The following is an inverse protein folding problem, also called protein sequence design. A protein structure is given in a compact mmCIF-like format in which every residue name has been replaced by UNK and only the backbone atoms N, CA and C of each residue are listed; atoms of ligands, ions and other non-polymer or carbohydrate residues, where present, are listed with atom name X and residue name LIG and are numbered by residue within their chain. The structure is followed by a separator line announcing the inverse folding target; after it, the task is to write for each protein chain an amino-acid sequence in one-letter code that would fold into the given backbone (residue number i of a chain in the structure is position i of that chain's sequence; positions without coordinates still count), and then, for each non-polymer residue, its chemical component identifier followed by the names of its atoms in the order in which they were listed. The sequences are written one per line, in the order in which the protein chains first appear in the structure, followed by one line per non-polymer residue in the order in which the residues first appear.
data_IF_073307331292
#
_entry.id   IF_073307331292
#
_cell.length_a   1.000
_cell.length_b   1.000
_cell.length_c   1.000
_cell.angle_alpha   90.00
_cell.angle_beta   90.00
_cell.angle_gamma   90.00
#
_symmetry.space_group_name_H-M   'P 1'
#
loop_
_entity.id
_entity.type
_entity.pdbx_description
1 polymer ?
#
# COMPACT_ATOMS: atom_id res chain seq x y z
N UNK A 1 4.09 -6.11 52.84
CA UNK A 1 2.90 -6.73 52.57
C UNK A 1 2.16 -5.21 52.15
N UNK A 2 1.60 -5.28 51.17
CA UNK A 2 0.73 -4.49 50.26
C UNK A 2 0.79 -2.88 50.82
N UNK A 3 1.06 -1.59 50.05
CA UNK A 3 0.32 -1.26 48.68
C UNK A 3 -0.93 -1.13 48.30
N UNK A 4 -1.72 -0.26 48.88
CA UNK A 4 -3.06 0.25 48.62
C UNK A 4 -3.03 1.56 49.30
N UNK A 5 -3.12 2.38 48.83
CA UNK A 5 -3.79 3.20 47.64
C UNK A 5 -2.96 4.68 46.61
N UNK A 6 -1.80 4.59 46.11
CA UNK A 6 -1.00 5.21 45.54
C UNK A 6 -2.00 6.35 44.56
N UNK A 7 -3.00 7.40 44.86
CA UNK A 7 -3.42 8.45 44.07
C UNK A 7 -2.47 9.27 43.60
N UNK A 8 -1.68 9.14 42.74
CA UNK A 8 -1.50 10.34 41.96
C UNK A 8 -1.30 10.52 40.70
N UNK A 9 -1.92 11.81 40.13
CA UNK A 9 -2.98 12.78 38.96
C UNK A 9 -1.90 12.37 38.19
N UNK A 10 -1.75 11.76 37.18
CA UNK A 10 -0.83 11.48 36.02
C UNK A 10 -1.80 11.70 34.68
N UNK A 11 -2.02 12.91 34.01
CA UNK A 11 -1.76 12.89 32.56
C UNK A 11 -3.12 12.20 31.67
N UNK A 12 -4.16 12.95 31.78
CA UNK A 12 -4.87 12.86 30.28
C UNK A 12 -5.12 13.24 29.21
N UNK A 13 -3.54 12.67 28.89
CA UNK A 13 -2.85 12.54 27.42
C UNK A 13 -3.80 11.91 26.43
N UNK A 14 -4.53 12.25 25.29
CA UNK A 14 -5.27 11.74 24.40
C UNK A 14 -4.03 10.23 23.66
N UNK A 15 -4.25 9.12 24.01
CA UNK A 15 -3.66 7.89 23.89
C UNK A 15 -3.14 7.62 21.95
N UNK A 16 -1.72 8.57 21.53
CA UNK A 16 -1.97 8.07 19.99
C UNK A 16 -1.98 6.82 19.77
N UNK A 17 -3.81 6.83 19.71
CA UNK A 17 -4.25 5.28 18.68
C UNK A 17 -3.50 4.71 17.93
N UNK A 18 -2.61 3.66 18.60
CA UNK A 18 -1.45 2.68 17.29
C UNK A 18 -2.05 3.09 15.77
N UNK A 19 -0.97 2.90 14.73
CA UNK A 19 -1.36 2.74 13.42
C UNK A 19 -2.12 1.66 13.18
N UNK A 20 -2.23 0.51 13.77
CA UNK A 20 -3.12 -1.03 13.67
C UNK A 20 -4.52 -0.53 13.74
N UNK A 21 -4.81 -0.04 14.61
CA UNK A 21 -6.80 -0.38 14.17
C UNK A 21 -7.02 0.57 13.47
N UNK A 22 -6.72 2.31 13.28
CA UNK A 22 -6.82 2.93 11.92
C UNK A 22 -6.45 2.53 10.70
N UNK A 23 -5.50 1.38 10.67
CA UNK A 23 -5.22 1.06 9.20
C UNK A 23 -5.76 -0.19 9.08
N UNK A 24 -6.20 -1.24 10.45
CA UNK A 24 -7.35 -1.89 9.85
C UNK A 24 -8.70 -1.54 9.87
N UNK A 25 -9.20 -0.43 10.19
CA UNK A 25 -10.48 0.32 10.25
C UNK A 25 -10.34 1.13 8.49
N UNK A 26 -9.70 1.51 8.21
CA UNK A 26 -9.31 1.88 6.90
C UNK A 26 -9.49 0.76 6.03
N UNK A 27 -8.99 -0.46 5.95
CA UNK A 27 -8.41 -1.05 5.09
C UNK A 27 -9.90 -2.34 5.26
N UNK A 28 -10.63 -2.37 5.93
CA UNK A 28 -11.66 -3.07 5.67
C UNK A 28 -12.82 -1.94 5.03
N UNK A 29 -13.08 -0.04 4.97
CA UNK A 29 -13.48 0.95 3.84
C UNK A 29 -13.27 0.58 2.70
N UNK A 30 -11.59 0.35 2.43
CA UNK A 30 -11.19 0.04 1.54
C UNK A 30 -11.92 -0.59 0.76
N UNK A 31 -11.52 -1.88 1.16
CA UNK A 31 -11.93 -3.52 0.68
C UNK A 31 -13.69 -3.11 -0.05
N UNK A 32 -14.99 -2.58 1.00
CA UNK A 32 -16.44 -2.04 1.10
C UNK A 32 -16.34 -1.29 -0.39
N UNK A 33 -15.63 -0.40 -0.15
CA UNK A 33 -15.21 0.52 -1.83
C UNK A 33 -14.90 0.01 -2.74
N UNK A 34 -13.63 -0.79 -2.84
CA UNK A 34 -13.38 -1.70 -4.10
C UNK A 34 -14.58 -2.61 -4.51
N UNK A 35 -15.45 -3.53 -4.09
CA UNK A 35 -16.56 -4.20 -4.67
C UNK A 35 -17.67 -2.99 -4.49
N UNK A 36 -17.59 -1.94 -4.05
CA UNK A 36 -18.76 -1.31 -4.88
C UNK A 36 -19.00 -0.52 -5.87
N UNK A 37 -17.49 -0.80 -6.26
CA UNK A 37 -16.62 0.03 -7.60
C UNK A 37 -16.77 -1.25 -8.48
N UNK A 38 -17.20 -2.11 -8.48
CA UNK A 38 -17.09 -3.94 -9.16
C UNK A 38 -15.81 -4.47 -9.28
N UNK A 39 -15.19 -4.29 -8.38
CA UNK A 39 -14.06 -5.06 -7.99
C UNK A 39 -14.45 -6.52 -6.82
N UNK A 40 -13.68 -7.50 -7.41
CA UNK A 40 -13.65 -8.80 -6.75
C UNK A 40 -12.39 -9.40 -5.89
N UNK A 41 -12.65 -9.05 -4.70
CA UNK A 41 -11.77 -9.31 -3.51
C UNK A 41 -11.26 -10.78 -3.80
N UNK A 42 -9.91 -10.77 -3.91
CA UNK A 42 -9.22 -12.26 -4.13
C UNK A 42 -8.67 -12.68 -2.89
N UNK A 43 -7.58 -11.45 -1.91
CA UNK A 43 -7.33 -11.63 -0.72
C UNK A 43 -6.54 -10.41 -0.72
N UNK A 44 -6.45 -10.58 1.27
CA UNK A 44 -5.80 -8.94 1.77
C UNK A 44 -4.75 -9.42 2.63
N UNK A 45 -4.09 -8.27 2.99
CA UNK A 45 -2.89 -8.57 3.70
C UNK A 45 -1.86 -9.88 3.41
N UNK A 46 -1.44 -9.72 2.38
CA UNK A 46 -0.79 -10.91 1.61
C UNK A 46 1.09 -10.32 2.00
N UNK A 47 1.48 -11.47 2.45
CA UNK A 47 2.74 -11.62 2.87
C UNK A 47 3.99 -12.56 2.52
N UNK A 48 4.67 -11.98 1.32
CA UNK A 48 6.11 -12.93 0.96
C UNK A 48 7.93 -12.47 1.15
N UNK A 49 8.30 -12.93 1.51
CA UNK A 49 10.25 -12.83 1.71
C UNK A 49 10.23 -12.58 0.07
N UNK A 50 10.57 -11.36 -0.02
CA UNK A 50 10.87 -10.25 -1.23
C UNK A 50 12.59 -10.14 -1.44
N UNK A 51 13.57 -10.62 -0.74
CA UNK A 51 14.86 -10.71 -0.98
C UNK A 51 15.43 -10.34 0.57
N UNK A 52 16.82 -9.72 0.69
CA UNK A 52 17.47 -9.58 1.67
C UNK A 52 17.71 -8.13 1.69
N UNK A 53 18.25 -7.20 2.66
CA UNK A 53 18.80 -5.80 2.33
C UNK A 53 20.36 -6.22 2.65
N UNK A 54 20.43 -4.82 2.74
CA UNK A 54 22.71 -4.63 2.85
C UNK A 54 23.19 -5.32 3.96
N UNK A 55 22.08 -5.52 4.97
CA UNK A 55 22.77 -6.32 6.42
C UNK A 55 22.62 -7.25 6.02
N UNK A 56 21.99 -8.20 5.04
CA UNK A 56 21.64 -9.72 5.26
C UNK A 56 20.53 -9.79 6.05
N UNK A 57 19.14 -9.38 6.16
CA UNK A 57 18.24 -9.25 6.83
C UNK A 57 17.14 -9.22 6.06
N UNK A 58 16.83 -10.61 5.98
CA UNK A 58 15.22 -10.77 5.36
C UNK A 58 14.49 -9.60 5.28
N UNK A 59 13.83 -9.51 3.62
CA UNK A 59 13.20 -8.22 3.90
C UNK A 59 11.22 -8.90 3.15
N UNK A 60 10.59 -8.58 4.14
CA UNK A 60 8.90 -9.09 3.63
C UNK A 60 8.32 -8.30 3.19
N UNK A 61 7.86 -8.74 1.57
CA UNK A 61 6.95 -7.60 1.02
C UNK A 61 5.68 -7.67 1.48
N UNK A 62 4.61 -6.42 1.20
CA UNK A 62 2.95 -6.76 1.90
C UNK A 62 2.30 -6.16 0.47
N UNK A 63 1.05 -6.81 0.23
CA UNK A 63 -0.14 -5.97 -0.27
C UNK A 63 -1.03 -5.71 0.68
N UNK A 64 -1.81 -4.74 0.65
CA UNK A 64 -3.06 -4.62 1.39
C UNK A 64 -3.86 -5.77 0.97
N UNK A 65 -4.24 -5.54 -0.53
CA UNK A 65 -5.12 -6.02 -0.79
C UNK A 65 -5.25 -6.77 -2.31
N UNK A 66 -5.55 -7.40 -2.82
CA UNK A 66 -5.38 -8.44 -4.25
C UNK A 66 -6.74 -8.28 -4.65
N UNK A 67 -7.20 -7.88 -5.79
CA UNK A 67 -8.54 -7.97 -6.06
C UNK A 67 -8.71 -8.28 -7.81
N UNK A 68 -9.88 -8.48 -8.35
CA UNK A 68 -9.99 -8.74 -9.71
C UNK A 68 -10.99 -7.32 -10.01
N UNK A 69 -10.46 -6.31 -10.93
CA UNK A 69 -11.45 -5.16 -11.65
C UNK A 69 -11.31 -5.97 -13.55
N UNK A 70 -12.32 -6.94 -13.80
CA UNK A 70 -12.78 -7.40 -14.76
C UNK A 70 -11.85 -8.59 -14.64
N UNK A 71 -10.92 -8.37 -15.78
CA UNK A 71 -9.87 -9.51 -15.74
C UNK A 71 -8.96 -9.39 -15.29
N UNK A 72 -8.24 -7.87 -14.96
CA UNK A 72 -6.97 -7.35 -14.71
C UNK A 72 -7.06 -7.44 -13.41
N UNK A 73 -5.62 -8.23 -12.63
CA UNK A 73 -5.21 -8.38 -11.34
C UNK A 73 -4.85 -6.56 -11.40
N UNK A 74 -5.55 -6.60 -10.08
CA UNK A 74 -4.97 -4.93 -9.51
C UNK A 74 -4.54 -5.70 -7.61
N UNK A 75 -3.42 -5.24 -7.79
CA UNK A 75 -2.55 -4.84 -6.53
C UNK A 75 -2.85 -3.50 -5.70
N UNK A 76 -3.72 -3.43 -4.37
CA UNK A 76 -4.01 -2.42 -3.86
C UNK A 76 -3.13 -2.10 -2.85
N UNK A 77 -2.25 -0.55 -2.58
CA UNK A 77 -1.85 -0.26 -1.19
C UNK A 77 -2.96 0.76 -0.85
N UNK A 78 -3.38 0.48 0.36
CA UNK A 78 -4.37 1.47 1.64
C UNK A 78 -3.46 2.20 1.94
N UNK A 79 -3.93 3.68 2.44
CA UNK A 79 -3.63 4.80 2.98
C UNK A 79 -4.75 5.65 3.64
N UNK A 80 -4.57 4.76 5.20
CA UNK A 80 -5.71 6.07 5.86
C UNK A 80 -5.03 7.00 6.46
N UNK A 81 -5.71 8.13 6.43
CA UNK A 81 -5.11 9.40 7.40
C UNK A 81 -6.47 10.13 7.89
N UNK A 82 -5.93 10.83 8.57
CA UNK A 82 -6.91 11.81 9.29
C UNK A 82 -7.42 12.91 8.89
N UNK A 83 -6.95 13.61 8.20
CA UNK A 83 -6.78 14.80 7.60
C UNK A 83 -6.35 14.88 5.92
N UNK A 84 -6.94 15.77 4.80
CA UNK A 84 -5.94 15.51 3.56
C UNK A 84 -4.30 15.68 3.51
N UNK A 85 -4.05 15.63 2.80
CA UNK A 85 -2.27 16.16 2.76
C UNK A 85 -2.48 17.40 1.58
N UNK A 86 -1.95 18.44 2.03
CA UNK A 86 -1.56 19.32 0.63
C UNK A 86 -1.18 18.73 -1.11
N UNK A 87 -0.12 17.71 -0.32
CA UNK A 87 0.49 16.93 -1.38
C UNK A 87 -0.08 16.16 -2.63
N UNK A 88 -1.10 15.62 -2.60
CA UNK A 88 -2.07 15.30 -3.51
C UNK A 88 -1.83 13.91 -3.55
N UNK A 89 -2.17 12.99 -4.27
CA UNK A 89 -2.44 11.62 -4.74
C UNK A 89 -0.90 10.74 -5.12
N UNK A 90 -0.11 11.62 -5.26
CA UNK A 90 1.37 11.68 -5.90
C UNK A 90 2.30 11.15 -4.89
N UNK A 91 2.06 11.38 -3.61
CA UNK A 91 2.69 11.41 -2.58
C UNK A 91 2.15 10.15 -1.43
N UNK A 92 0.97 9.30 -1.71
CA UNK A 92 0.50 8.44 -0.98
C UNK A 92 1.25 7.28 -0.97
N UNK A 93 2.45 6.81 -1.96
CA UNK A 93 3.14 5.95 -2.09
C UNK A 93 4.34 6.02 -2.66
N UNK A 94 5.32 6.27 -1.66
CA UNK A 94 6.59 6.62 -2.33
C UNK A 94 7.62 5.46 -3.09
N UNK A 95 8.72 5.90 -4.00
CA UNK A 95 9.13 5.17 -4.53
C UNK A 95 9.81 3.78 -4.19
N UNK A 96 9.73 3.87 -2.74
CA UNK A 96 10.75 2.80 -1.81
C UNK A 96 9.36 1.73 -1.78
N UNK A 97 8.33 2.13 -1.30
CA UNK A 97 7.00 1.25 -1.17
C UNK A 97 6.35 0.64 -2.80
N UNK A 98 6.51 1.72 -3.88
CA UNK A 98 5.92 1.02 -5.05
C UNK A 98 6.71 -0.06 -5.03
N UNK A 99 8.46 -0.05 -5.37
CA UNK A 99 9.58 -1.16 -5.61
C UNK A 99 9.34 -2.14 -4.62
N UNK A 100 9.09 -2.29 -3.23
CA UNK A 100 8.12 -3.59 -2.47
C UNK A 100 6.78 -4.15 -3.07
N UNK A 101 6.11 -3.39 -3.61
CA UNK A 101 4.77 -4.13 -3.43
C UNK A 101 5.35 -4.67 -5.11
N UNK A 102 5.82 -3.99 -6.05
CA UNK A 102 6.21 -4.65 -7.60
C UNK A 102 6.82 -5.56 -7.36
N UNK A 103 7.93 -5.91 -5.77
CA UNK A 103 8.16 -7.30 -6.27
C UNK A 103 7.06 -8.22 -5.76
N UNK A 104 6.91 -7.77 -4.70
CA UNK A 104 5.21 -8.53 -3.84
C UNK A 104 4.85 -9.07 -5.08
N UNK A 105 3.73 -8.35 -5.33
CA UNK A 105 3.11 -8.83 -6.93
C UNK A 105 3.74 -9.57 -7.81
N UNK A 106 4.87 -9.70 -8.01
CA UNK A 106 5.97 -10.34 -8.58
C UNK A 106 6.13 -12.01 -8.19
N UNK A 107 6.11 -11.99 -6.65
CA UNK A 107 5.81 -13.27 -5.73
C UNK A 107 4.63 -13.82 -5.84
N UNK A 108 3.72 -13.07 -6.09
CA UNK A 108 2.22 -13.67 -6.13
C UNK A 108 1.77 -14.01 -7.51
N UNK A 109 2.33 -13.46 -8.48
CA UNK A 109 2.10 -13.83 -9.67
C UNK A 109 2.88 -15.30 -10.19
N UNK A 110 4.33 -15.11 -9.47
CA UNK A 110 4.88 -16.69 -9.51
C UNK A 110 4.36 -17.83 -9.00
N UNK A 111 3.32 -17.63 -7.61
CA UNK A 111 3.04 -18.55 -6.75
C UNK A 111 1.99 -19.01 -7.03
N UNK A 112 0.72 -18.45 -7.76
CA UNK A 112 -0.21 -18.66 -8.01
C UNK A 112 -0.42 -19.08 -9.68
N UNK A 113 1.06 -18.94 -10.34
CA UNK A 113 1.05 -18.99 -11.60
C UNK A 113 0.03 -18.09 -12.92
N UNK A 114 -0.30 -17.21 -12.41
CA UNK A 114 -1.15 -15.97 -13.05
C UNK A 114 -0.10 -15.19 -14.09
N UNK A 115 0.91 -15.40 -14.34
CA UNK A 115 1.67 -14.53 -15.00
C UNK A 115 1.35 -13.90 -16.49
N UNK A 116 0.45 -14.85 -17.22
CA UNK A 116 -0.48 -13.92 -18.56
C UNK A 116 -1.57 -13.05 -18.32
N UNK A 117 -2.03 -12.79 -16.88
CA UNK A 117 -3.11 -12.00 -16.21
C UNK A 117 -2.60 -10.75 -16.05
N UNK A 118 -3.72 -9.73 -17.12
CA UNK A 118 -3.46 -8.35 -17.17
C UNK A 118 -3.23 -8.27 -15.56
N UNK A 119 -2.28 -6.64 -15.17
CA UNK A 119 -2.09 -6.70 -14.04
C UNK A 119 -1.91 -5.24 -13.75
N UNK A 120 -2.41 -4.13 -12.53
CA UNK A 120 -2.03 -3.03 -12.00
C UNK A 120 -2.06 -2.43 -10.95
N UNK A 121 -1.48 -0.97 -10.61
CA UNK A 121 -1.18 -1.18 -9.18
C UNK A 121 -2.35 -0.02 -8.56
N UNK A 122 -3.45 -0.19 -7.75
CA UNK A 122 -3.85 0.40 -7.72
C UNK A 122 -3.53 1.32 -5.96
N UNK A 123 -4.57 2.19 -6.19
CA UNK A 123 -4.18 3.31 -4.24
C UNK A 123 -5.26 3.54 -4.24
N UNK A 124 -6.00 2.74 -2.50
CA UNK A 124 -7.13 3.26 -2.19
C UNK A 124 -6.79 4.40 -0.72
N UNK A 125 -7.18 5.37 -0.80
CA UNK A 125 -7.04 6.78 0.21
C UNK A 125 -8.37 6.73 0.77
N UNK A 126 -8.13 6.59 2.11
CA UNK A 126 -9.18 6.98 3.42
C UNK A 126 -8.97 7.82 4.53
N UNK A 127 -9.77 9.06 4.04
CA UNK A 127 -9.78 10.57 5.06
C UNK A 127 -10.41 10.04 6.35
N UNK A 128 -10.24 9.82 7.44
CA UNK A 128 -11.35 9.73 8.30
C UNK A 128 -11.14 10.97 9.13
N UNK A 129 -12.05 11.91 9.02
CA UNK A 129 -12.50 12.94 10.19
C UNK A 129 -13.67 12.74 11.23
N UNK A 130 -13.67 13.25 12.59
CA UNK A 130 -13.80 13.05 13.38
C UNK A 130 -15.59 14.21 12.87
N UNK A 131 -16.31 12.96 13.24
CA UNK A 131 -18.25 13.81 13.00
C UNK A 131 -18.32 13.39 11.32
N UNK A 132 -17.43 13.57 10.41
CA UNK A 132 -17.46 13.52 9.24
C UNK A 132 -17.54 12.40 8.44
N UNK A 133 -18.70 11.91 7.31
CA UNK A 133 -18.28 10.69 6.71
C UNK A 133 -17.05 10.46 6.16
N UNK A 134 -16.87 8.99 5.95
CA UNK A 134 -15.49 8.76 5.64
C UNK A 134 -14.92 9.63 3.83
N UNK A 135 -14.18 9.91 3.64
CA UNK A 135 -14.20 10.05 2.06
C UNK A 135 -12.49 9.22 1.41
N UNK A 136 -13.47 8.27 0.46
CA UNK A 136 -13.13 7.45 -0.31
C UNK A 136 -12.43 7.52 -1.68
N UNK A 137 -10.79 7.07 -2.20
CA UNK A 137 -10.82 7.87 -3.32
C UNK A 137 -9.96 6.57 -3.59
N UNK A 138 -10.22 6.06 -4.88
CA UNK A 138 -9.79 4.86 -6.23
C UNK A 138 -8.82 5.61 -7.02
N UNK A 139 -7.42 5.32 -6.35
CA UNK A 139 -6.66 5.62 -8.01
C UNK A 139 -6.18 4.58 -8.68
N UNK A 140 -6.50 4.00 -9.84
CA UNK A 140 -6.53 3.32 -10.79
C UNK A 140 -4.99 3.48 -11.32
N UNK A 141 -4.47 2.03 -11.82
CA UNK A 141 -2.73 2.43 -12.53
C UNK A 141 -1.88 3.73 -11.98
N UNK A 142 -1.81 3.40 -10.43
CA UNK A 142 -1.22 4.65 -10.01
C UNK A 142 0.44 4.74 -10.10
N UNK A 143 1.03 3.40 -10.55
CA UNK A 143 2.28 3.11 -11.13
C UNK A 143 1.95 2.10 -11.52
N UNK A 144 3.60 2.31 -12.69
CA UNK A 144 4.06 0.71 -13.39
C UNK A 144 5.22 0.96 -13.43
N UNK A 145 5.65 -0.32 -13.45
CA UNK A 145 6.94 -0.70 -13.18
C UNK A 145 8.01 -0.34 -14.41
N UNK A 146 7.59 0.06 -15.68
CA UNK A 146 8.11 1.14 -16.92
C UNK A 146 8.75 2.28 -16.40
N UNK A 147 8.14 2.85 -14.68
CA UNK A 147 8.70 3.31 -14.33
C UNK A 147 10.30 3.73 -13.66
N UNK A 148 10.60 2.01 -13.49
CA UNK A 148 12.19 1.60 -13.00
C UNK A 148 13.06 1.42 -13.95
N UNK A 149 12.69 0.83 -15.13
CA UNK A 149 13.41 0.71 -16.50
C UNK A 149 14.52 2.40 -16.54
N UNK A 150 15.79 2.09 -15.91
CA UNK A 150 16.65 2.88 -16.47
C UNK A 150 16.60 2.84 -17.95
N UNK A 151 16.80 5.01 -18.10
CA UNK A 151 16.55 4.93 -19.90
C UNK A 151 17.91 3.95 -20.10
N UNK A 152 18.06 3.07 -20.88
CA UNK A 152 19.22 2.48 -21.75
C UNK A 152 19.75 3.82 -22.06
N UNK A 153 21.29 4.58 -22.33
CA UNK A 153 21.60 5.52 -23.07
C UNK A 153 21.31 4.96 -24.64
N UNK A 154 20.42 5.01 -25.33
CA UNK A 154 21.30 5.23 -26.95
C UNK A 154 22.38 5.22 -27.15
N UNK A 155 23.61 5.54 -26.54
CA UNK A 155 24.61 6.24 -27.22
C UNK A 155 25.44 5.77 -28.24
N UNK A 156 24.49 6.59 -29.46
CA UNK A 156 24.60 6.32 -31.09
C UNK A 156 24.90 7.49 -31.37
N UNK A 157 25.61 7.85 -32.31
CA UNK A 157 25.95 8.85 -32.75
C UNK A 157 26.65 10.33 -32.16
N UNK A 158 28.24 10.09 -32.58
CA UNK A 158 28.84 11.24 -33.29
C UNK A 158 30.32 10.94 -33.07
N UNK A 159 31.27 10.56 -33.87
CA UNK A 159 32.59 9.72 -34.26
C UNK A 159 31.99 9.40 -35.66
N UNK A 160 31.95 10.40 -36.60
CA UNK A 160 32.22 10.24 -37.92
C UNK A 160 33.50 11.28 -38.21
N UNK A 161 34.51 10.48 -38.61
CA UNK A 161 36.31 11.32 -38.54
C UNK A 161 36.37 12.15 -39.96
#
# INVERSE_FOLDING_TARGET
MLQELGISKQDSRPQRVSSSELGVKGEAMAAKRLEADGYRLVLSNFKVPIGRNTKGVQVTGEIDIVALDGETLCFVEVKTRRKRDFGGPLTAVDRRKQRQITRTARGYRQMFGVWAMPYRFDVVTVVLRKGEPAEIEIVKGFWSEQKFRKQRWSGDNAWSG
#
